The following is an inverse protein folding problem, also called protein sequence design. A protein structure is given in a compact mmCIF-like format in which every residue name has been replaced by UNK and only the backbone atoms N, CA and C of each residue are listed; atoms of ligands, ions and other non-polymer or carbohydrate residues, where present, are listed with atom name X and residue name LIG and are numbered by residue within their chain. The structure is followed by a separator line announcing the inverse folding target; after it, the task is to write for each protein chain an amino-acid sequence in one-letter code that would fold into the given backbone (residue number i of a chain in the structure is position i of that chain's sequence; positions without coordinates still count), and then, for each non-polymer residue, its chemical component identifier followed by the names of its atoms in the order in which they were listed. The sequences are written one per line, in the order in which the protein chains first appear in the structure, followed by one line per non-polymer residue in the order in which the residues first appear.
data_IF_416055285537
#
_entry.id   IF_416055285537
#
_cell.length_a   1.000
_cell.length_b   1.000
_cell.length_c   1.000
_cell.angle_alpha   90.00
_cell.angle_beta   90.00
_cell.angle_gamma   90.00
#
_symmetry.space_group_name_H-M   'P 1'
#
loop_
_entity.id
_entity.type
_entity.pdbx_description
1 polymer ?
#
# COMPACT_ATOMS: atom_id res chain seq x y z
N UNK A 1 53.02 -26.29 -58.55
CA UNK A 1 52.17 -27.10 -58.67
C UNK A 1 51.54 -27.96 -57.65
N UNK A 2 50.74 -26.85 -56.97
CA UNK A 2 48.95 -27.04 -57.14
C UNK A 2 48.17 -28.55 -57.56
N UNK A 3 48.08 -29.06 -56.15
CA UNK A 3 46.20 -29.76 -56.45
C UNK A 3 45.76 -29.87 -55.21
N UNK A 4 44.84 -28.74 -55.42
CA UNK A 4 43.67 -28.96 -53.75
C UNK A 4 42.86 -30.25 -54.16
N UNK A 5 42.75 -30.62 -52.92
CA UNK A 5 41.81 -31.35 -52.83
C UNK A 5 40.70 -30.91 -51.80
N UNK A 6 39.33 -30.78 -52.38
CA UNK A 6 38.40 -30.39 -51.81
C UNK A 6 37.97 -31.42 -51.20
N UNK A 7 37.81 -31.21 -49.70
CA UNK A 7 37.48 -32.13 -48.90
C UNK A 7 35.98 -31.80 -48.76
N UNK A 8 35.26 -32.67 -50.11
CA UNK A 8 33.72 -32.99 -50.11
C UNK A 8 33.11 -33.17 -49.01
N UNK A 9 32.69 -32.47 -47.98
CA UNK A 9 31.82 -33.06 -46.58
C UNK A 9 30.70 -34.29 -47.38
N UNK A 10 30.63 -34.87 -47.40
CA UNK A 10 29.85 -35.93 -47.28
C UNK A 10 28.84 -35.81 -46.39
N UNK A 11 27.59 -34.89 -46.53
CA UNK A 11 26.61 -34.54 -46.19
C UNK A 11 26.06 -36.07 -46.05
N UNK A 12 26.23 -37.09 -45.07
CA UNK A 12 25.31 -38.76 -45.27
C UNK A 12 24.14 -38.35 -44.44
N UNK A 13 23.02 -38.14 -45.34
CA UNK A 13 21.89 -38.45 -45.08
C UNK A 13 21.37 -39.49 -44.44
N UNK A 14 21.55 -39.94 -43.04
CA UNK A 14 21.12 -40.91 -42.09
C UNK A 14 19.68 -40.88 -42.30
N UNK A 15 19.06 -41.73 -42.80
CA UNK A 15 17.25 -41.32 -42.59
C UNK A 15 17.06 -41.96 -41.34
N UNK A 16 17.58 -42.68 -40.77
CA UNK A 16 17.38 -43.74 -39.17
C UNK A 16 17.56 -42.22 -38.51
N UNK A 17 18.64 -41.36 -38.22
CA UNK A 17 19.05 -40.17 -37.33
C UNK A 17 17.92 -39.22 -37.43
N UNK A 18 17.68 -38.97 -39.25
CA UNK A 18 16.64 -38.09 -39.16
C UNK A 18 15.12 -38.75 -39.11
N UNK A 19 14.87 -39.69 -38.65
CA UNK A 19 14.04 -40.67 -38.40
C UNK A 19 13.80 -40.08 -37.00
N UNK A 20 14.94 -40.53 -35.98
CA UNK A 20 15.02 -40.54 -34.89
C UNK A 20 14.58 -39.22 -34.77
N UNK A 21 14.72 -38.22 -35.01
CA UNK A 21 14.69 -36.62 -34.49
C UNK A 21 13.23 -36.39 -35.02
N UNK A 22 12.67 -37.33 -36.19
CA UNK A 22 11.15 -36.43 -36.01
C UNK A 22 10.09 -37.50 -35.38
N UNK A 23 10.23 -38.74 -34.67
CA UNK A 23 9.64 -39.18 -34.09
C UNK A 23 10.19 -39.62 -32.70
N UNK A 24 10.43 -37.63 -32.57
CA UNK A 24 10.12 -37.53 -31.12
C UNK A 24 8.95 -36.40 -30.46
N UNK A 25 8.33 -35.62 -31.70
CA UNK A 25 7.12 -35.18 -31.38
C UNK A 25 6.03 -35.49 -31.82
N UNK A 26 4.59 -35.89 -30.67
CA UNK A 26 3.42 -35.56 -31.19
C UNK A 26 3.51 -34.88 -32.19
N UNK A 27 2.06 -34.95 -32.89
CA UNK A 27 1.46 -34.36 -34.05
C UNK A 27 1.34 -32.87 -33.48
N UNK A 28 0.63 -33.03 -32.30
CA UNK A 28 0.21 -31.55 -31.66
C UNK A 28 1.53 -30.50 -31.55
N UNK A 29 2.72 -31.34 -30.44
CA UNK A 29 4.05 -30.38 -30.50
C UNK A 29 4.71 -30.14 -31.19
N UNK A 30 4.67 -30.86 -32.57
CA UNK A 30 5.09 -30.83 -33.95
C UNK A 30 4.55 -29.09 -34.77
N UNK A 31 3.38 -28.91 -34.22
CA UNK A 31 2.64 -28.00 -34.27
C UNK A 31 2.65 -26.95 -33.78
N UNK A 32 3.18 -27.01 -32.63
CA UNK A 32 3.78 -25.73 -31.56
C UNK A 32 5.01 -25.19 -31.76
N UNK A 33 5.59 -26.38 -32.20
CA UNK A 33 7.26 -25.87 -32.91
C UNK A 33 7.13 -25.24 -34.47
N UNK A 34 6.82 -25.90 -35.28
CA UNK A 34 6.22 -25.64 -36.63
C UNK A 34 6.29 -24.25 -36.91
N UNK A 35 4.60 -23.59 -36.01
CA UNK A 35 4.09 -22.59 -36.12
C UNK A 35 3.40 -21.50 -35.09
N UNK A 36 2.81 -20.03 -35.67
CA UNK A 36 2.30 -19.33 -34.08
C UNK A 36 2.25 -20.17 -33.29
N UNK A 37 2.35 -19.93 -31.76
CA UNK A 37 2.65 -20.97 -30.95
C UNK A 37 0.87 -21.35 -30.03
N UNK A 38 0.59 -19.39 -30.27
CA UNK A 38 -0.88 -18.99 -29.84
C UNK A 38 -1.87 -19.40 -30.81
N UNK A 39 -1.38 -19.69 -32.15
CA UNK A 39 -2.51 -20.16 -32.99
C UNK A 39 -2.77 -21.61 -33.10
N UNK A 40 -1.83 -22.40 -32.65
CA UNK A 40 -1.77 -23.89 -32.04
C UNK A 40 -2.29 -24.19 -30.99
N UNK A 41 -2.32 -23.12 -30.20
CA UNK A 41 -3.03 -23.87 -28.85
C UNK A 41 -4.42 -23.38 -28.75
N UNK A 42 -4.72 -22.63 -29.49
CA UNK A 42 -6.25 -22.39 -29.34
C UNK A 42 -6.84 -23.24 -30.42
N UNK A 43 -6.32 -23.44 -31.69
CA UNK A 43 -6.71 -24.51 -32.50
C UNK A 43 -6.81 -25.83 -31.41
N UNK A 44 -5.98 -26.34 -30.63
CA UNK A 44 -5.83 -27.09 -30.10
C UNK A 44 -7.54 -27.69 -28.77
N UNK A 45 -7.34 -26.34 -28.36
CA UNK A 45 -8.31 -25.95 -27.16
C UNK A 45 -9.86 -26.48 -28.13
N UNK A 46 -9.83 -25.88 -29.26
CA UNK A 46 -11.50 -25.92 -30.23
C UNK A 46 -11.48 -27.52 -30.67
N UNK A 47 -10.19 -28.06 -30.89
CA UNK A 47 -10.53 -29.73 -31.25
C UNK A 47 -10.86 -30.34 -29.65
N UNK A 48 -10.26 -29.78 -28.35
CA UNK A 48 -10.48 -30.35 -27.47
C UNK A 48 -12.53 -30.43 -26.88
N UNK A 49 -12.90 -29.34 -27.88
CA UNK A 49 -13.65 -29.19 -27.32
C UNK A 49 -14.15 -27.86 -26.43
N UNK A 50 -13.48 -27.04 -26.01
CA UNK A 50 -12.52 -26.38 -24.80
C UNK A 50 -12.84 -24.65 -25.65
N UNK A 51 -14.13 -24.34 -26.22
CA UNK A 51 -14.18 -23.67 -26.96
C UNK A 51 -14.57 -21.90 -25.99
N UNK A 52 -15.30 -22.01 -24.71
CA UNK A 52 -14.62 -20.46 -24.42
C UNK A 52 -13.18 -19.97 -23.68
N UNK A 53 -12.80 -21.12 -23.02
CA UNK A 53 -10.88 -21.32 -23.05
C UNK A 53 -10.28 -20.79 -24.32
N UNK A 54 -10.38 -21.09 -25.60
CA UNK A 54 -10.63 -20.92 -27.01
C UNK A 54 -10.30 -19.28 -27.05
N UNK A 55 -11.99 -18.85 -26.91
CA UNK A 55 -12.42 -17.63 -27.33
C UNK A 55 -11.09 -16.46 -25.74
N UNK A 56 -10.99 -16.79 -24.97
CA UNK A 56 -10.18 -15.87 -23.64
C UNK A 56 -8.86 -15.85 -24.36
N UNK A 57 -8.09 -17.42 -24.70
CA UNK A 57 -6.81 -17.03 -25.11
C UNK A 57 -6.36 -16.47 -26.49
N UNK A 58 -7.69 -16.57 -27.45
CA UNK A 58 -7.33 -15.68 -28.36
C UNK A 58 -7.37 -14.10 -28.36
N UNK A 59 -8.24 -13.81 -27.28
CA UNK A 59 -8.16 -12.49 -27.18
C UNK A 59 -6.76 -11.81 -26.27
N UNK A 60 -6.61 -12.76 -25.14
CA UNK A 60 -5.69 -12.63 -24.48
C UNK A 60 -4.02 -12.21 -25.35
N UNK A 61 -3.76 -13.36 -26.34
CA UNK A 61 -2.34 -13.09 -27.47
C UNK A 61 -3.03 -12.16 -28.19
N UNK A 62 -4.09 -11.47 -28.77
CA UNK A 62 -4.02 -10.36 -29.26
C UNK A 62 -3.68 -9.24 -28.52
N UNK A 63 -4.46 -9.01 -27.28
CA UNK A 63 -4.31 -8.23 -27.07
C UNK A 63 -2.03 -7.87 -26.12
N UNK A 64 -2.17 -9.47 -25.81
CA UNK A 64 -0.27 -9.48 -25.90
C UNK A 64 0.35 -8.75 -27.23
N UNK A 65 -0.12 -8.90 -28.00
CA UNK A 65 0.79 -8.35 -29.43
C UNK A 65 0.45 -7.13 -29.50
N UNK A 66 -0.63 -6.81 -29.28
CA UNK A 66 -0.61 -5.37 -29.46
C UNK A 66 -0.21 -4.51 -28.39
N UNK A 67 0.03 -4.68 -27.01
CA UNK A 67 0.24 -4.60 -26.23
C UNK A 67 2.59 -4.34 -26.42
N UNK A 68 2.85 -5.68 -27.00
CA UNK A 68 3.87 -5.59 -27.16
C UNK A 68 4.60 -4.67 -28.89
N UNK A 69 4.03 -4.53 -29.94
CA UNK A 69 4.01 -3.75 -30.62
C UNK A 69 4.05 -2.28 -30.33
N UNK A 70 3.18 -1.88 -29.43
CA UNK A 70 2.77 -0.66 -29.28
C UNK A 70 4.08 -0.17 -27.64
N UNK A 71 4.97 -0.98 -27.69
CA UNK A 71 5.63 -0.98 -26.82
C UNK A 71 5.37 -0.38 -24.88
N UNK A 72 4.38 -1.23 -24.41
CA UNK A 72 3.88 -1.27 -23.47
C UNK A 72 4.34 -2.21 -22.61
N UNK A 73 4.37 -3.34 -22.87
CA UNK A 73 4.87 -4.40 -22.55
C UNK A 73 6.82 -4.97 -23.07
N UNK A 74 7.47 -5.42 -22.31
CA UNK A 74 8.43 -5.86 -22.55
C UNK A 74 8.86 -7.25 -22.83
N UNK A 75 8.34 -7.98 -21.46
CA UNK A 75 8.52 -9.34 -21.80
C UNK A 75 6.98 -9.93 -22.56
N UNK A 76 7.30 -11.05 -23.20
CA UNK A 76 5.86 -11.41 -23.34
C UNK A 76 5.92 -13.08 -22.75
N UNK A 77 4.26 -13.34 -22.35
CA UNK A 77 3.98 -15.05 -22.24
C UNK A 77 4.60 -16.14 -22.84
N UNK A 78 4.18 -15.62 -24.10
CA UNK A 78 4.72 -16.60 -24.79
C UNK A 78 6.04 -16.98 -25.04
N UNK A 79 7.05 -16.19 -24.61
CA UNK A 79 8.24 -16.78 -24.41
C UNK A 79 8.92 -16.78 -22.51
N UNK A 80 7.41 -17.37 -22.31
CA UNK A 80 7.87 -18.25 -20.95
C UNK A 80 7.11 -19.34 -20.63
N UNK A 81 7.54 -20.62 -21.65
CA UNK A 81 6.75 -21.93 -21.90
C UNK A 81 6.00 -22.59 -20.39
N UNK A 82 6.77 -22.30 -19.46
CA UNK A 82 6.39 -23.07 -18.00
C UNK A 82 4.81 -22.41 -17.75
N UNK A 83 4.87 -20.81 -17.88
CA UNK A 83 3.75 -19.90 -17.20
C UNK A 83 2.73 -20.58 -18.33
N UNK A 84 2.97 -20.26 -19.87
CA UNK A 84 2.05 -20.54 -20.77
C UNK A 84 1.15 -21.71 -21.06
N UNK A 85 2.33 -22.93 -20.41
CA UNK A 85 1.57 -24.34 -20.61
C UNK A 85 0.86 -24.68 -19.35
N UNK A 86 1.12 -23.72 -18.17
CA UNK A 86 0.67 -24.24 -16.70
C UNK A 86 -0.88 -23.30 -16.95
N UNK A 87 -0.99 -21.79 -17.35
CA UNK A 87 -1.94 -21.44 -17.93
C UNK A 87 -3.30 -22.33 -18.58
N UNK A 88 -2.14 -22.98 -19.79
CA UNK A 88 -3.12 -23.84 -20.85
C UNK A 88 -3.73 -24.77 -19.95
N UNK A 89 -3.34 -25.55 -19.49
CA UNK A 89 -3.65 -26.78 -19.21
C UNK A 89 -4.76 -26.34 -18.30
N UNK A 90 -4.07 -25.66 -17.27
CA UNK A 90 -5.40 -25.00 -15.92
C UNK A 90 -6.90 -24.73 -16.61
N UNK A 91 -6.63 -24.28 -17.76
CA UNK A 91 -7.98 -23.38 -18.14
C UNK A 91 -8.72 -24.27 -18.87
N UNK A 92 -7.80 -25.34 -19.89
CA UNK A 92 -8.84 -26.73 -20.47
C UNK A 92 -9.38 -27.51 -19.96
N UNK A 93 -8.30 -27.72 -18.81
CA UNK A 93 -8.87 -28.91 -17.58
C UNK A 93 -10.00 -27.74 -16.96
N UNK A 94 -10.18 -27.24 -16.74
CA UNK A 94 -11.19 -26.20 -16.02
C UNK A 94 -12.71 -26.56 -16.70
N UNK A 95 -12.56 -26.04 -18.10
CA UNK A 95 -13.57 -26.03 -18.76
C UNK A 95 -14.15 -27.68 -19.41
N UNK A 96 -12.98 -28.75 -19.27
CA UNK A 96 -13.46 -30.15 -19.40
C UNK A 96 -14.32 -30.56 -18.35
N UNK A 97 -13.71 -29.98 -16.90
CA UNK A 97 -14.44 -30.53 -15.41
C UNK A 97 -15.81 -29.56 -15.23
N UNK A 98 -16.02 -28.75 -16.66
CA UNK A 98 -17.43 -27.58 -16.19
C UNK A 98 -18.25 -28.77 -17.22
N UNK A 99 -18.04 -29.32 -17.77
CA UNK A 99 -18.75 -29.61 -19.03
C UNK A 99 -19.23 -31.35 -18.85
N UNK A 100 -19.00 -31.42 -17.84
CA UNK A 100 -19.41 -32.82 -16.98
C UNK A 100 -20.56 -32.75 -16.33
N UNK A 101 -20.80 -31.44 -16.14
CA UNK A 101 -22.45 -31.26 -15.49
C UNK A 101 -22.43 -32.11 -14.18
N UNK A 102 -21.48 -32.72 -13.53
CA UNK A 102 -21.73 -33.14 -11.98
C UNK A 102 -21.36 -32.15 -10.69
N UNK A 103 -21.95 -32.20 -9.55
CA UNK A 103 -21.07 -31.48 -8.64
C UNK A 103 -19.64 -31.49 -8.41
N UNK A 104 -19.08 -32.37 -8.86
CA UNK A 104 -17.79 -32.96 -8.64
C UNK A 104 -17.20 -32.48 -9.62
N UNK A 105 -17.70 -31.86 -10.66
CA UNK A 105 -16.90 -31.22 -11.96
C UNK A 105 -16.74 -29.95 -11.64
N UNK A 106 -17.81 -29.54 -10.96
CA UNK A 106 -17.31 -27.62 -10.67
C UNK A 106 -17.03 -27.45 -9.79
N UNK A 107 -16.84 -28.59 -8.62
CA UNK A 107 -15.63 -28.00 -8.04
C UNK A 107 -14.07 -28.29 -8.18
N UNK A 108 -13.71 -29.28 -9.28
CA UNK A 108 -12.40 -29.31 -10.02
C UNK A 108 -12.44 -28.04 -10.94
N UNK A 109 -13.43 -27.66 -11.04
CA UNK A 109 -13.43 -26.44 -12.33
C UNK A 109 -12.55 -24.96 -11.51
N UNK A 110 -13.37 -24.83 -10.16
CA UNK A 110 -12.89 -23.71 -9.54
C UNK A 110 -12.02 -23.62 -8.63
N UNK A 111 -11.56 -24.83 -8.44
CA UNK A 111 -10.22 -25.63 -7.77
C UNK A 111 -9.07 -24.91 -8.42
N UNK A 112 -9.02 -25.04 -9.98
CA UNK A 112 -8.24 -25.03 -11.22
C UNK A 112 -8.44 -23.40 -11.34
N UNK A 113 -9.43 -22.81 -11.39
CA UNK A 113 -9.38 -21.34 -11.70
C UNK A 113 -8.56 -20.44 -10.54
N UNK A 114 -8.98 -21.06 -9.47
CA UNK A 114 -8.07 -20.74 -7.98
C UNK A 114 -6.92 -20.77 -8.24
N UNK A 115 -6.29 -21.79 -8.84
CA UNK A 115 -5.03 -22.04 -9.22
C UNK A 115 -4.18 -21.14 -10.14
N UNK A 116 -5.41 -21.12 -11.43
CA UNK A 116 -5.00 -19.95 -12.17
C UNK A 116 -4.32 -18.50 -11.72
N UNK A 117 -5.21 -18.35 -10.92
CA UNK A 117 -5.23 -16.83 -10.18
C UNK A 117 -3.92 -16.71 -9.15
N UNK A 118 -3.75 -18.11 -8.69
CA UNK A 118 -2.53 -18.11 -7.23
C UNK A 118 -1.29 -17.78 -7.94
N UNK A 119 -1.15 -18.74 -9.70
CA UNK A 119 -0.15 -19.16 -10.05
C UNK A 119 0.58 -17.07 -10.78
N UNK A 120 -0.92 -16.62 -10.89
CA UNK A 120 -0.30 -14.71 -11.39
C UNK A 120 -0.02 -14.17 -10.20
N UNK A 121 -0.47 -14.91 -9.04
CA UNK A 121 0.07 -14.11 -7.58
C UNK A 121 1.33 -14.02 -7.19
N UNK A 122 1.92 -15.18 -7.91
CA UNK A 122 3.72 -15.86 -7.44
C UNK A 122 4.58 -14.55 -7.81
N UNK A 123 5.33 -14.06 -6.87
CA UNK A 123 6.44 -12.66 -6.68
C UNK A 123 7.43 -12.87 -8.37
N UNK A 124 7.44 -14.17 -9.27
CA UNK A 124 8.06 -13.83 -9.99
C UNK A 124 7.33 -13.11 -11.50
N UNK A 125 5.85 -13.28 -11.18
CA UNK A 125 5.10 -13.11 -11.91
C UNK A 125 4.26 -11.42 -12.23
N UNK A 126 3.96 -11.11 -11.02
CA UNK A 126 3.33 -9.95 -10.29
C UNK A 126 3.73 -8.69 -11.37
N UNK A 127 5.01 -8.44 -11.22
CA UNK A 127 5.53 -7.14 -11.80
C UNK A 127 5.90 -7.27 -13.22
N UNK A 128 6.22 -8.34 -13.66
CA UNK A 128 6.36 -8.77 -15.50
C UNK A 128 4.99 -8.52 -16.04
N UNK A 129 3.76 -9.12 -15.44
CA UNK A 129 2.38 -9.50 -15.74
C UNK A 129 1.41 -9.08 -15.24
N UNK A 130 1.69 -7.58 -14.80
CA UNK A 130 0.55 -7.41 -14.50
C UNK A 130 -1.17 -7.35 -14.94
N UNK A 131 -0.45 -6.72 -16.25
CA UNK A 131 -1.90 -6.58 -17.29
C UNK A 131 -2.71 -7.75 -17.65
N UNK A 132 -2.37 -9.05 -17.87
CA UNK A 132 -2.46 -10.24 -17.75
C UNK A 132 -3.40 -10.43 -16.36
N UNK A 133 -2.62 -10.45 -15.36
CA UNK A 133 -3.11 -10.71 -14.08
C UNK A 133 -4.84 -10.23 -13.80
N UNK A 134 -4.21 -8.81 -14.01
CA UNK A 134 -5.94 -7.91 -14.17
C UNK A 134 -6.79 -8.60 -14.78
N UNK A 135 -6.85 -8.96 -16.18
CA UNK A 135 -7.73 -9.24 -17.28
C UNK A 135 -7.84 -10.93 -16.84
N UNK A 136 -6.84 -11.49 -15.79
CA UNK A 136 -7.72 -13.49 -15.26
C UNK A 136 -8.50 -13.24 -14.43
N UNK A 137 -8.30 -11.96 -13.36
CA UNK A 137 -9.38 -11.52 -12.13
C UNK A 137 -10.64 -11.08 -12.72
N UNK A 138 -10.26 -10.61 -13.75
CA UNK A 138 -11.93 -9.90 -14.39
C UNK A 138 -12.76 -11.32 -15.15
N UNK A 139 -12.08 -11.64 -15.92
CA UNK A 139 -12.30 -13.23 -16.27
C UNK A 139 -12.82 -14.53 -15.38
N UNK A 140 -12.11 -14.14 -14.55
CA UNK A 140 -12.17 -15.44 -13.15
C UNK A 140 -13.41 -15.09 -12.40
N UNK A 141 -13.61 -13.70 -11.89
CA UNK A 141 -14.34 -13.07 -11.27
C UNK A 141 -16.08 -13.13 -12.22
N UNK A 142 -16.25 -12.62 -13.51
CA UNK A 142 -17.15 -13.08 -14.08
C UNK A 142 -17.84 -14.60 -14.10
N UNK A 143 -17.07 -15.58 -14.32
CA UNK A 143 -17.39 -16.58 -14.36
C UNK A 143 -17.91 -16.80 -12.87
N UNK A 144 -17.22 -16.61 -11.77
CA UNK A 144 -17.62 -17.02 -10.49
C UNK A 144 -19.03 -16.63 -9.83
N UNK A 145 -19.31 -14.94 -10.48
CA UNK A 145 -20.54 -14.77 -10.61
C UNK A 145 -22.12 -15.24 -11.02
N UNK A 146 -21.02 -15.97 -12.50
CA UNK A 146 -22.45 -16.60 -13.05
C UNK A 146 -22.88 -17.62 -12.67
N UNK A 147 -21.86 -18.38 -12.18
CA UNK A 147 -22.19 -19.94 -11.92
C UNK A 147 -21.67 -20.16 -10.43
N UNK A 148 -22.08 -19.55 -9.61
CA UNK A 148 -21.24 -19.83 -8.34
C UNK A 148 -22.60 -19.44 -7.12
N UNK A 149 -23.81 -19.28 -7.13
CA UNK A 149 -24.47 -19.00 -6.80
C UNK A 149 -25.23 -20.32 -6.20
N UNK A 150 -25.06 -20.84 -4.85
CA UNK A 150 -26.25 -21.47 -4.18
C UNK A 150 -25.67 -22.94 -3.99
N UNK A 151 -24.54 -23.64 -4.80
CA UNK A 151 -23.84 -24.86 -4.40
C UNK A 151 -23.00 -24.99 -3.33
N UNK A 152 -22.96 -25.82 -2.04
CA UNK A 152 -21.83 -25.42 -0.86
C UNK A 152 -20.43 -26.04 -1.38
N UNK A 153 -20.36 -26.55 -2.44
CA UNK A 153 -19.01 -27.87 -2.81
C UNK A 153 -18.09 -26.51 -3.84
N UNK A 154 -18.54 -25.54 -4.16
CA UNK A 154 -17.91 -24.20 -5.14
C UNK A 154 -17.44 -23.29 -4.20
N UNK A 155 -18.10 -23.00 -2.97
CA UNK A 155 -18.45 -21.81 -2.52
C UNK A 155 -16.66 -21.63 -1.58
N UNK A 156 -16.29 -22.50 -1.10
CA UNK A 156 -15.00 -22.20 -1.57
C UNK A 156 -13.83 -21.52 -1.95
N UNK A 157 -13.62 -22.40 -3.00
CA UNK A 157 -13.02 -21.79 -4.09
C UNK A 157 -13.03 -20.51 -4.64
N UNK A 158 -13.99 -19.93 -4.72
CA UNK A 158 -14.82 -19.12 -5.28
C UNK A 158 -14.66 -18.03 -3.86
N UNK A 159 -15.19 -18.28 -2.82
CA UNK A 159 -14.58 -16.92 -1.86
C UNK A 159 -13.13 -16.76 -1.65
N UNK A 160 -12.53 -17.42 -1.92
CA UNK A 160 -11.00 -17.35 -2.22
C UNK A 160 -10.75 -16.86 -3.52
N UNK A 161 -11.11 -17.09 -4.44
CA UNK A 161 -10.92 -15.95 -5.58
C UNK A 161 -11.18 -14.24 -5.54
N UNK A 162 -12.58 -14.50 -4.61
CA UNK A 162 -13.00 -12.66 -4.27
C UNK A 162 -12.07 -12.15 -3.43
N UNK A 163 -11.87 -12.82 -2.50
CA UNK A 163 -10.52 -12.46 -1.48
C UNK A 163 -9.67 -12.50 -2.26
N UNK A 164 -8.73 -13.06 -2.78
CA UNK A 164 -7.64 -12.34 -3.95
C UNK A 164 -8.08 -11.36 -4.97
N UNK A 165 -9.25 -11.29 -5.61
CA UNK A 165 -9.00 -10.00 -6.31
C UNK A 165 -9.30 -9.25 -5.46
N UNK A 166 -10.08 -8.81 -4.22
CA UNK A 166 -9.83 -7.92 -3.15
C UNK A 166 -9.05 -7.05 -2.87
N UNK A 167 -7.72 -8.39 -2.39
CA UNK A 167 -6.90 -7.62 -2.60
C UNK A 167 -5.67 -6.95 -3.33
N UNK A 168 -6.12 -7.62 -4.93
CA UNK A 168 -5.12 -7.01 -6.06
C UNK A 168 -5.92 -5.52 -6.13
N UNK A 169 -7.01 -5.53 -5.97
CA UNK A 169 -7.64 -4.49 -6.02
C UNK A 169 -7.49 -2.81 -4.99
N UNK A 170 -7.31 -3.30 -4.01
CA UNK A 170 -6.66 -3.08 -2.98
C UNK A 170 -4.81 -2.35 -2.59
N UNK A 171 -4.52 -3.36 -3.65
CA UNK A 171 -2.99 -2.96 -3.80
C UNK A 171 -2.70 -1.94 -5.17
N UNK A 172 -3.79 -1.69 -5.74
CA UNK A 172 -3.62 -1.34 -6.59
C UNK A 172 -4.28 0.33 -6.54
N UNK A 173 -4.80 0.61 -5.23
CA UNK A 173 -5.93 1.70 -4.93
C UNK A 173 -6.63 1.93 -6.24
N UNK A 174 -6.97 1.38 -7.46
CA UNK A 174 -7.67 1.36 -8.05
C UNK A 174 -9.26 1.03 -7.49
N UNK A 175 -10.28 1.41 -7.88
CA UNK A 175 -11.46 1.66 -7.38
C UNK A 175 -11.92 0.76 -5.84
N UNK A 176 -11.72 1.75 -5.27
CA UNK A 176 -11.82 1.19 -3.44
C UNK A 176 -13.57 0.53 -3.65
N UNK A 177 -14.62 0.73 -4.37
CA UNK A 177 -15.81 0.88 -4.10
C UNK A 177 -15.77 -1.07 -4.78
N UNK A 178 -14.90 -1.12 -5.48
CA UNK A 178 -14.92 -2.98 -5.91
C UNK A 178 -14.14 -3.56 -5.52
N UNK A 179 -13.71 -2.87 -4.90
CA UNK A 179 -12.46 -3.86 -3.19
C UNK A 179 -13.74 -4.12 -2.48
N UNK A 180 -14.38 -3.06 -2.09
CA UNK A 180 -15.25 -3.65 -1.07
C UNK A 180 -16.33 -4.56 -1.40
N UNK A 181 -16.52 -4.39 -2.54
CA UNK A 181 -17.74 -5.17 -3.18
C UNK A 181 -17.11 -6.61 -3.28
N UNK A 182 -16.36 -6.97 -3.45
CA UNK A 182 -15.88 -8.35 -3.78
C UNK A 182 -15.43 -8.61 -2.15
N UNK A 183 -14.97 -8.13 -1.58
CA UNK A 183 -14.49 -8.73 -0.09
C UNK A 183 -16.06 -9.19 0.41
N UNK A 184 -17.44 -7.87 0.78
CA UNK A 184 -18.28 -8.29 1.09
C UNK A 184 -18.94 -9.65 0.44
N UNK A 185 -18.54 -10.19 -0.73
CA UNK A 185 -19.22 -11.37 -1.48
C UNK A 185 -18.39 -12.37 -0.91
N UNK A 186 -16.65 -12.14 -1.13
CA UNK A 186 -16.04 -13.45 -0.23
C UNK A 186 -16.92 -13.32 1.36
N UNK A 187 -16.99 -12.46 2.16
CA UNK A 187 -17.76 -12.84 3.46
C UNK A 187 -18.71 -13.57 3.46
N UNK A 188 -19.29 -12.79 2.20
CA UNK A 188 -21.44 -13.53 2.22
C UNK A 188 -21.25 -15.23 2.58
N UNK A 189 -20.33 -15.46 1.47
CA UNK A 189 -19.82 -17.39 1.15
C UNK A 189 -19.67 -17.81 2.30
N UNK A 190 -18.13 -17.38 3.20
CA UNK A 190 -17.77 -17.67 3.95
C UNK A 190 -18.17 -17.65 5.62
N UNK A 191 -19.49 -16.43 5.51
CA UNK A 191 -20.17 -16.93 7.06
C UNK A 191 -21.05 -18.14 7.21
N UNK A 192 -21.24 -19.07 6.65
CA UNK A 192 -22.37 -20.28 6.59
C UNK A 192 -21.07 -21.76 7.10
N UNK A 193 -19.95 -21.27 6.63
CA UNK A 193 -19.06 -22.53 6.43
C UNK A 193 -17.71 -22.53 7.41
N UNK A 194 -17.65 -23.37 8.33
CA UNK A 194 -16.06 -23.59 9.19
C UNK A 194 -15.08 -24.28 8.05
N UNK A 195 -14.34 -23.77 6.94
CA UNK A 195 -13.20 -23.94 6.39
C UNK A 195 -12.22 -23.95 6.96
N UNK A 196 -11.42 -24.93 6.96
CA UNK A 196 -9.61 -24.54 7.16
C UNK A 196 -8.63 -24.57 6.12
N UNK A 197 -8.04 -23.64 6.81
CA UNK A 197 -7.13 -23.18 5.90
C UNK A 197 -5.67 -24.15 6.31
N UNK A 198 -4.83 -24.27 4.78
CA UNK A 198 -3.39 -24.75 4.88
C UNK A 198 -2.88 -23.72 5.16
N UNK A 199 -2.34 -23.57 6.51
CA UNK A 199 -0.95 -22.51 6.86
C UNK A 199 -0.47 -23.70 7.42
N UNK A 200 1.26 -23.15 7.31
CA UNK A 200 1.98 -24.16 7.54
C UNK A 200 2.55 -23.32 9.04
N UNK A 201 2.02 -22.89 10.03
CA UNK A 201 2.26 -22.34 11.04
C UNK A 201 2.05 -22.99 11.98
N UNK A 202 3.13 -23.75 12.97
CA UNK A 202 2.77 -24.76 13.88
C UNK A 202 2.05 -24.14 14.75
N UNK A 203 1.60 -22.83 15.32
CA UNK A 203 1.00 -22.53 16.73
C UNK A 203 0.03 -21.82 16.71
N UNK A 204 -0.75 -22.10 15.46
CA UNK A 204 -1.82 -21.30 15.18
C UNK A 204 -3.00 -22.96 15.34
N UNK A 205 -3.52 -22.28 16.34
CA UNK A 205 -5.11 -22.71 16.90
C UNK A 205 -6.26 -23.03 15.42
N UNK A 206 -7.10 -24.32 15.68
CA UNK A 206 -7.83 -24.17 14.76
C UNK A 206 -8.58 -23.47 14.42
N UNK A 207 -9.49 -22.19 15.25
CA UNK A 207 -10.32 -21.43 14.74
C UNK A 207 -9.15 -20.33 14.11
N UNK A 208 -8.38 -19.71 13.80
CA UNK A 208 -7.70 -19.09 13.39
C UNK A 208 -6.95 -19.81 12.16
N UNK A 209 -6.99 -20.62 11.84
CA UNK A 209 -7.01 -21.55 10.85
C UNK A 209 -7.96 -21.50 9.50
N UNK A 210 -8.85 -20.32 10.29
CA UNK A 210 -10.42 -20.45 9.14
C UNK A 210 -10.25 -19.57 8.33
N UNK A 211 -10.93 -19.70 6.81
CA UNK A 211 -11.28 -19.31 5.59
C UNK A 211 -12.01 -18.16 6.39
N UNK A 212 -12.72 -18.16 6.73
CA UNK A 212 -13.50 -16.81 7.28
C UNK A 212 -12.84 -16.09 8.43
N UNK A 213 -11.70 -16.40 8.94
CA UNK A 213 -10.52 -15.45 9.93
C UNK A 213 -9.67 -14.54 9.25
N UNK A 214 -8.77 -15.50 7.94
CA UNK A 214 -8.33 -14.90 7.29
C UNK A 214 -8.99 -13.50 5.93
N UNK A 215 -10.21 -14.20 5.82
CA UNK A 215 -11.31 -12.81 4.98
C UNK A 215 -11.31 -11.84 5.71
N UNK A 216 -11.73 -11.87 7.21
CA UNK A 216 -11.65 -10.69 7.95
C UNK A 216 -10.44 -10.10 8.15
N UNK A 217 -9.45 -10.59 8.54
CA UNK A 217 -8.12 -10.12 8.89
C UNK A 217 -7.67 -8.91 7.31
N UNK A 218 -7.74 -9.87 6.23
CA UNK A 218 -7.21 -8.71 4.57
C UNK A 218 -8.47 -7.61 4.70
N UNK A 219 -9.50 -8.15 4.77
CA UNK A 219 -10.68 -7.26 4.72
C UNK A 219 -10.75 -5.81 5.66
N UNK A 220 -10.68 -6.11 7.19
CA UNK A 220 -10.36 -5.05 8.08
C UNK A 220 -9.07 -4.73 7.48
N UNK A 221 -8.03 -4.94 7.00
CA UNK A 221 -7.08 -4.27 6.94
C UNK A 221 -6.74 -2.99 5.53
N UNK A 222 -8.20 -4.01 4.38
CA UNK A 222 -8.62 -2.91 3.24
C UNK A 222 -9.19 -1.69 4.12
N UNK A 223 -9.98 -1.72 4.66
CA UNK A 223 -10.68 -1.01 5.04
C UNK A 223 -9.89 -0.27 5.97
N UNK A 224 -9.32 0.01 6.94
CA UNK A 224 -8.66 0.86 7.73
C UNK A 224 -7.79 1.56 6.46
N UNK A 225 -7.01 1.04 5.73
CA UNK A 225 -6.02 1.34 4.49
C UNK A 225 -7.09 2.93 3.47
N UNK A 226 -7.62 2.37 3.05
CA UNK A 226 -8.89 2.94 2.50
C UNK A 226 -8.99 4.36 3.56
N UNK A 227 -9.31 4.09 4.89
CA UNK A 227 -9.93 5.06 5.82
C UNK A 227 -8.84 6.08 5.86
N UNK A 228 -7.92 5.58 6.21
CA UNK A 228 -6.64 6.82 6.36
C UNK A 228 -6.33 7.25 4.96
N UNK A 229 -6.27 7.15 3.88
CA UNK A 229 -6.62 7.60 2.31
C UNK A 229 -7.63 8.69 2.50
N UNK A 230 -8.87 8.55 2.67
CA UNK A 230 -10.19 9.49 2.54
C UNK A 230 -10.00 10.25 4.10
N UNK A 231 -9.52 10.02 5.06
CA UNK A 231 -9.33 11.00 6.36
C UNK A 231 -8.90 12.00 6.21
N UNK A 232 -8.19 12.41 5.13
CA UNK A 232 -7.67 13.97 5.29
C UNK A 232 -8.89 14.91 4.56
N UNK A 233 -9.74 14.08 3.74
CA UNK A 233 -10.38 14.68 3.02
C UNK A 233 -12.17 14.68 3.75
N UNK A 234 -12.09 13.81 4.02
CA UNK A 234 -13.66 13.61 4.85
C UNK A 234 -13.35 11.84 6.27
N UNK A 235 -13.61 12.96 7.34
CA UNK A 235 -12.83 12.28 8.41
C UNK A 235 -13.98 11.36 8.89
N UNK A 236 -15.26 11.64 8.49
CA UNK A 236 -16.50 11.27 8.74
C UNK A 236 -16.69 10.10 7.99
N UNK A 237 -16.56 9.21 7.37
CA UNK A 237 -16.26 8.47 6.16
C UNK A 237 -15.46 7.60 6.34
N UNK A 238 -14.23 8.02 7.10
CA UNK A 238 -12.54 7.37 7.64
C UNK A 238 -13.56 6.39 8.79
N UNK A 239 -14.36 7.25 9.56
CA UNK A 239 -14.31 6.74 11.11
C UNK A 239 -15.82 5.83 10.67
N UNK A 240 -16.94 5.74 9.57
CA UNK A 240 -17.49 4.36 8.78
C UNK A 240 -16.73 3.43 8.55
N UNK A 241 -15.94 3.77 7.96
CA UNK A 241 -15.22 2.38 7.62
C UNK A 241 -14.55 1.73 8.87
N UNK A 242 -14.07 2.50 9.58
CA UNK A 242 -13.22 1.90 11.16
C UNK A 242 -14.25 1.25 11.39
N UNK A 243 -15.71 2.14 11.59
CA UNK A 243 -16.29 1.26 12.22
C UNK A 243 -17.22 -0.26 11.73
N UNK A 244 -17.16 -0.27 10.56
CA UNK A 244 -17.64 -1.40 9.50
C UNK A 244 -16.07 -2.41 9.77
N UNK A 245 -14.91 -2.55 10.04
CA UNK A 245 -14.15 -2.97 10.38
C UNK A 245 -14.02 -3.34 11.48
N UNK A 246 -14.70 -2.70 12.52
CA UNK A 246 -15.12 -3.22 13.82
C UNK A 246 -16.00 -4.28 13.73
N UNK A 247 -17.32 -3.88 13.06
CA UNK A 247 -18.32 -5.07 13.27
C UNK A 247 -18.02 -6.17 12.83
N UNK A 248 -17.00 -6.04 11.51
CA UNK A 248 -16.77 -7.45 11.01
C UNK A 248 -15.64 -8.03 11.30
N UNK A 249 -14.79 -7.37 12.50
CA UNK A 249 -14.07 -8.14 13.63
C UNK A 249 -14.62 -8.89 14.11
N UNK A 250 -15.39 -8.35 15.13
CA UNK A 250 -16.34 -8.79 15.96
C UNK A 250 -17.44 -9.93 15.99
N UNK A 251 -17.21 -10.53 14.40
CA UNK A 251 -17.75 -11.46 13.76
C UNK A 251 -17.03 -13.25 14.21
N UNK A 252 -15.82 -12.59 14.60
CA UNK A 252 -15.06 -13.55 14.98
C UNK A 252 -14.81 -14.10 16.38
N UNK A 253 -15.16 -13.06 17.13
CA UNK A 253 -15.21 -13.24 18.40
C UNK A 253 -14.10 -12.14 18.98
N UNK A 254 -14.05 -11.72 20.03
CA UNK A 254 -13.04 -11.23 20.79
C UNK A 254 -12.05 -11.89 21.91
N UNK A 255 -10.60 -12.10 21.48
CA UNK A 255 -10.14 -12.94 22.45
C UNK A 255 -8.74 -12.46 22.92
N UNK A 256 -7.83 -12.76 23.43
CA UNK A 256 -6.67 -12.09 24.03
C UNK A 256 -5.88 -11.86 22.31
N UNK A 257 -5.53 -13.89 21.31
CA UNK A 257 -5.24 -13.72 19.96
C UNK A 257 -5.03 -12.57 19.47
N UNK A 258 -6.86 -11.74 18.77
CA UNK A 258 -6.54 -10.96 18.23
C UNK A 258 -7.30 -9.83 18.81
N UNK A 259 -6.91 -9.18 20.48
CA UNK A 259 -6.78 -8.11 20.83
C UNK A 259 -5.93 -7.17 20.11
N UNK A 260 -4.88 -7.54 19.74
CA UNK A 260 -4.13 -6.46 18.91
C UNK A 260 -4.62 -5.71 17.76
N UNK A 261 -5.72 -6.58 17.14
CA UNK A 261 -7.16 -5.60 15.73
C UNK A 261 -7.48 -5.19 16.03
N UNK A 262 -8.40 -5.50 17.44
CA UNK A 262 -9.35 -4.92 18.14
C UNK A 262 -8.81 -2.98 18.54
N UNK A 263 -7.43 -3.10 19.15
CA UNK A 263 -6.84 -1.84 19.44
C UNK A 263 -6.43 -1.28 18.36
N UNK A 264 -5.68 -1.99 17.07
CA UNK A 264 -5.81 -1.37 15.98
C UNK A 264 -6.62 -0.50 15.21
N UNK A 265 -7.87 -1.33 15.31
CA UNK A 265 -8.96 -0.63 14.52
C UNK A 265 -9.42 0.78 15.49
N UNK A 266 -9.26 0.85 16.92
CA UNK A 266 -9.42 1.91 17.91
C UNK A 266 -8.73 2.84 17.71
N UNK A 267 -6.77 2.64 17.79
CA UNK A 267 -6.49 3.31 17.02
C UNK A 267 -6.35 4.23 16.08
N UNK A 268 -6.86 3.67 14.84
CA UNK A 268 -7.30 4.15 13.55
C UNK A 268 -8.52 4.98 13.63
N UNK A 269 -9.61 4.69 14.41
CA UNK A 269 -10.70 5.57 14.26
C UNK A 269 -10.40 6.89 15.23
N UNK A 270 -9.40 6.80 16.29
CA UNK A 270 -9.01 8.03 17.22
C UNK A 270 -8.09 8.90 16.16
N UNK A 271 -7.10 8.40 15.38
CA UNK A 271 -6.53 8.98 14.19
C UNK A 271 -7.37 9.71 13.18
N UNK A 272 -8.59 9.12 12.56
CA UNK A 272 -9.27 10.13 12.10
C UNK A 272 -10.20 11.01 12.68
N UNK A 273 -10.54 11.01 14.03
CA UNK A 273 -11.07 11.60 14.38
C UNK A 273 -9.76 13.12 14.97
N UNK A 274 -9.27 12.79 15.14
CA UNK A 274 -7.45 13.41 15.34
C UNK A 274 -7.58 14.33 13.79
N UNK A 275 -7.67 13.56 12.73
CA UNK A 275 -7.70 14.56 11.59
C UNK A 275 -8.82 15.47 11.28
N UNK A 276 -10.04 14.98 11.71
CA UNK A 276 -10.91 15.60 11.86
C UNK A 276 -11.20 17.25 13.25
N UNK A 277 -10.05 17.22 13.96
CA UNK A 277 -9.59 18.04 14.79
C UNK A 277 -10.79 18.04 16.18
N UNK A 278 -11.40 16.81 16.28
CA UNK A 278 -12.50 16.13 17.66
C UNK A 278 -11.13 15.59 18.67
N UNK A 279 -10.71 16.21 19.12
CA UNK A 279 -9.53 15.59 20.09
C UNK A 279 -10.47 15.17 21.25
N UNK A 280 -11.63 15.54 21.88
CA UNK A 280 -12.12 14.82 22.90
C UNK A 280 -12.32 13.48 22.36
N UNK A 281 -12.95 13.52 21.21
CA UNK A 281 -13.64 12.12 21.36
C UNK A 281 -12.54 11.12 21.10
N UNK A 282 -11.23 11.75 19.99
CA UNK A 282 -10.31 10.69 20.22
C UNK A 282 -9.57 10.25 21.19
N UNK A 283 -9.47 11.50 22.43
CA UNK A 283 -9.17 11.08 23.70
C UNK A 283 -9.76 10.17 24.43
N UNK A 284 -11.47 9.91 24.28
CA UNK A 284 -12.56 9.29 24.87
C UNK A 284 -12.83 7.20 24.67
N UNK A 285 -12.05 7.59 23.05
CA UNK A 285 -11.79 6.32 22.24
C UNK A 285 -10.53 5.62 22.97
N UNK A 286 -9.21 6.44 22.97
CA UNK A 286 -8.06 6.00 23.45
C UNK A 286 -8.34 5.28 25.09
N UNK A 287 -9.09 5.86 25.86
CA UNK A 287 -9.28 5.70 26.84
C UNK A 287 -9.74 4.14 27.36
N UNK A 288 -10.52 3.48 26.44
CA UNK A 288 -11.35 2.41 26.04
C UNK A 288 -10.47 1.41 25.86
N UNK A 289 -9.26 2.03 25.41
CA UNK A 289 -8.10 0.74 25.03
C UNK A 289 -7.08 0.50 25.55
N UNK A 290 -7.16 1.93 26.72
CA UNK A 290 -5.99 1.61 27.77
C UNK A 290 -5.69 0.28 28.27
N UNK A 291 -7.14 -0.40 28.93
CA UNK A 291 -6.58 -1.87 29.78
C UNK A 291 -6.20 -2.85 28.59
N UNK A 292 -6.83 -2.19 27.82
CA UNK A 292 -6.32 -3.45 26.87
C UNK A 292 -4.96 -4.14 26.27
N UNK A 293 -4.10 -2.53 26.04
CA UNK A 293 -2.99 -2.75 25.72
C UNK A 293 -1.82 -3.56 26.93
N UNK A 294 -2.58 -3.57 27.82
CA UNK A 294 -1.68 -4.56 28.96
C UNK A 294 -1.82 -6.05 28.53
N UNK A 295 -2.61 -6.33 28.00
CA UNK A 295 -3.28 -7.90 27.46
C UNK A 295 -2.73 -8.16 26.29
N UNK A 296 -2.08 -7.50 25.32
CA UNK A 296 -1.65 -7.66 23.99
C UNK A 296 -0.40 -8.22 24.51
N UNK A 297 -0.01 -9.18 23.10
CA UNK A 297 1.00 -10.13 23.11
C UNK A 297 1.97 -9.34 22.94
N UNK A 298 3.23 -9.63 23.66
CA UNK A 298 4.59 -8.17 23.53
C UNK A 298 5.27 -8.34 22.09
N UNK A 299 4.75 -9.63 20.64
CA UNK A 299 5.04 -8.68 19.49
C UNK A 299 4.73 -7.28 18.63
N UNK A 300 3.15 -7.20 19.43
CA UNK A 300 2.62 -6.12 19.03
C UNK A 300 2.74 -5.00 19.93
N UNK A 301 2.66 -5.33 21.13
CA UNK A 301 2.68 -4.67 22.67
C UNK A 301 3.33 -3.19 22.22
N UNK A 302 4.28 -3.20 21.70
CA UNK A 302 5.32 -2.24 21.69
C UNK A 302 4.60 -1.23 20.56
N UNK A 303 4.73 -1.35 19.35
CA UNK A 303 4.09 -0.46 18.52
C UNK A 303 2.71 -0.36 18.46
N UNK A 304 2.01 -0.81 19.30
CA UNK A 304 0.36 -0.41 19.37
C UNK A 304 0.86 0.63 20.66
N UNK A 305 1.37 0.36 21.78
CA UNK A 305 1.69 1.50 22.76
C UNK A 305 2.34 2.55 22.22
N UNK A 306 3.65 2.56 21.20
CA UNK A 306 4.21 4.13 20.58
C UNK A 306 2.91 4.96 19.93
N UNK A 307 1.93 3.80 18.98
CA UNK A 307 1.00 4.61 18.46
C UNK A 307 -0.12 5.14 19.42
N UNK A 308 -0.24 4.50 20.74
CA UNK A 308 -1.76 5.16 21.32
C UNK A 308 -0.71 6.46 22.34
N UNK A 309 0.72 6.06 22.23
CA UNK A 309 1.21 7.47 23.61
C UNK A 309 1.31 8.35 22.70
N UNK A 310 1.36 8.73 20.94
CA UNK A 310 1.63 9.59 19.73
C UNK A 310 0.37 10.52 19.82
N UNK A 311 -0.43 9.41 19.54
CA UNK A 311 -2.31 10.00 19.27
C UNK A 311 -2.68 11.07 20.50
N UNK A 312 -2.59 10.32 21.81
CA UNK A 312 -2.89 10.87 23.32
C UNK A 312 -1.88 12.54 23.39
N UNK A 313 -1.05 12.10 23.03
CA UNK A 313 0.16 13.40 22.85
C UNK A 313 -0.59 14.13 21.94
N UNK A 314 -1.03 14.12 20.61
CA UNK A 314 -1.05 15.05 20.03
C UNK A 314 -2.54 15.82 20.39
N UNK A 315 -3.33 14.70 20.84
CA UNK A 315 -4.49 15.31 21.62
C UNK A 315 -4.45 16.23 22.67
N UNK A 316 -4.09 16.38 23.82
CA UNK A 316 -3.39 16.65 24.68
C UNK A 316 -2.74 18.12 24.48
N UNK A 317 -1.79 18.00 23.15
CA UNK A 317 -1.21 19.30 22.62
C UNK A 317 -2.25 20.14 22.34
N UNK A 318 -3.02 19.65 21.29
CA UNK A 318 -4.51 20.23 21.08
C UNK A 318 -5.30 21.07 21.77
N UNK A 319 -5.32 20.06 23.06
CA UNK A 319 -6.01 20.42 24.08
C UNK A 319 -5.61 21.86 25.18
N UNK A 320 -4.12 22.09 25.24
CA UNK A 320 -3.44 22.90 25.67
C UNK A 320 -2.96 22.70 27.05
N UNK A 321 -2.98 20.88 26.98
CA UNK A 321 -2.42 19.95 28.74
C UNK A 321 -1.52 19.72 28.10
N UNK A 322 -0.13 20.71 28.88
CA UNK A 322 1.25 20.71 28.22
C UNK A 322 1.86 19.78 28.93
N UNK A 323 1.68 19.13 30.01
CA UNK A 323 2.41 18.16 30.52
C UNK A 323 2.14 17.05 30.18
N UNK A 324 0.74 16.79 29.86
CA UNK A 324 0.50 15.10 29.78
C UNK A 324 0.94 14.88 27.95
N UNK A 325 1.00 16.58 27.34
CA UNK A 325 1.41 16.11 26.17
C UNK A 325 2.74 15.43 26.03
N UNK A 326 3.82 16.42 26.46
CA UNK A 326 5.26 16.42 26.43
C UNK A 326 5.27 14.91 27.52
N UNK A 327 5.06 13.88 28.53
CA UNK A 327 4.85 12.72 29.00
C UNK A 327 5.02 11.72 28.11
N UNK A 328 3.35 11.46 27.49
CA UNK A 328 3.41 10.95 26.44
C UNK A 328 4.11 10.74 25.14
N UNK A 329 4.43 11.52 24.28
CA UNK A 329 5.52 12.23 23.66
C UNK A 329 6.68 11.29 23.93
N UNK A 330 7.05 11.52 25.43
CA UNK A 330 8.52 11.20 25.47
C UNK A 330 8.57 9.53 25.53
N UNK A 331 7.63 9.15 25.73
CA UNK A 331 6.89 7.65 26.31
C UNK A 331 7.08 7.34 24.79
N UNK A 332 6.41 7.94 23.79
CA UNK A 332 6.23 7.54 21.99
C UNK A 332 7.62 7.48 21.51
N UNK A 333 8.28 8.53 22.02
CA UNK A 333 9.92 8.32 21.43
C UNK A 333 10.68 7.58 21.65
N UNK A 334 10.78 7.07 22.98
CA UNK A 334 11.33 5.93 23.41
C UNK A 334 11.04 4.84 22.47
N UNK A 335 9.87 4.22 22.26
CA UNK A 335 9.56 3.29 21.91
C UNK A 335 10.19 3.91 20.12
N UNK A 336 9.61 4.58 19.50
CA UNK A 336 9.79 4.48 18.36
C UNK A 336 11.35 4.71 17.77
N UNK A 337 12.18 5.61 18.82
CA UNK A 337 13.51 4.97 18.66
C UNK A 337 14.20 3.30 19.12
N UNK A 338 13.84 2.78 19.72
CA UNK A 338 13.99 1.60 19.87
C UNK A 338 13.63 0.23 18.91
N UNK A 339 12.47 1.12 18.35
CA UNK A 339 11.54 0.24 17.54
C UNK A 339 12.45 0.62 15.83
N UNK A 340 13.26 1.49 15.78
CA UNK A 340 14.00 2.12 14.75
C UNK A 340 12.57 2.68 13.84
N UNK A 341 11.56 3.04 14.19
CA UNK A 341 10.37 3.57 13.32
C UNK A 341 10.78 5.08 13.51
N UNK A 342 11.55 5.84 11.72
CA UNK A 342 12.09 6.91 11.81
C UNK A 342 10.95 7.75 11.19
N UNK A 343 9.75 7.21 10.60
CA UNK A 343 8.70 7.67 10.09
C UNK A 343 7.90 8.28 11.66
N UNK A 344 7.85 7.68 12.48
CA UNK A 344 7.06 8.18 13.56
C UNK A 344 7.91 8.87 14.44
N UNK A 345 9.26 8.83 14.16
CA UNK A 345 10.33 9.85 15.28
C UNK A 345 9.92 10.83 14.97
N UNK A 346 9.89 11.28 13.58
CA UNK A 346 9.68 12.47 13.13
C UNK A 346 8.45 13.06 13.04
N UNK A 347 7.63 12.55 13.42
CA UNK A 347 6.33 12.80 13.85
C UNK A 347 6.05 13.42 15.24
N UNK A 348 6.41 12.41 15.89
CA UNK A 348 6.56 13.04 17.39
C UNK A 348 7.64 14.31 17.45
N UNK A 349 9.19 14.52 16.99
CA UNK A 349 9.48 15.59 17.23
C UNK A 349 8.88 16.99 16.62
N UNK A 350 8.30 16.51 15.19
CA UNK A 350 7.03 17.63 14.81
C UNK A 350 6.41 18.40 15.97
N UNK A 351 5.68 16.87 16.60
CA UNK A 351 5.05 17.61 17.82
C UNK A 351 5.23 17.66 19.02
N UNK A 352 6.33 17.81 19.34
CA UNK A 352 7.17 18.57 20.30
C UNK A 352 7.58 19.72 19.73
N UNK A 353 7.91 20.07 18.80
CA UNK A 353 8.17 21.05 18.45
C UNK A 353 6.76 21.93 18.68
N UNK A 354 5.77 21.75 17.98
CA UNK A 354 4.56 22.56 18.02
C UNK A 354 4.01 22.89 19.75
N UNK A 355 4.34 21.79 20.64
CA UNK A 355 4.14 21.78 22.00
C UNK A 355 4.86 22.92 22.31
N UNK A 356 6.51 23.06 22.24
CA UNK A 356 7.43 24.02 22.62
C UNK A 356 6.87 25.16 21.90
N UNK A 357 6.37 25.06 20.99
CA UNK A 357 6.20 26.63 20.23
C UNK A 357 4.69 27.46 20.81
N UNK A 358 3.98 26.52 21.58
CA UNK A 358 2.81 26.88 22.19
C UNK A 358 2.91 27.57 23.67
N UNK A 359 4.11 27.12 24.43
CA UNK A 359 4.91 27.41 25.52
C UNK A 359 5.23 28.62 25.43
N UNK A 360 6.00 29.16 24.40
CA UNK A 360 6.88 30.21 24.12
C UNK A 360 8.00 30.71 24.94
N UNK A 361 8.27 32.16 24.74
CA UNK A 361 9.86 32.50 25.18
C UNK A 361 10.76 31.83 25.27
N UNK A 362 11.16 30.86 26.43
CA UNK A 362 12.43 30.02 26.98
C UNK A 362 12.48 28.63 26.18
N UNK A 363 11.69 28.26 25.43
CA UNK A 363 11.29 26.46 24.90
C UNK A 363 11.44 26.94 22.96
N UNK A 364 11.48 28.58 22.85
CA UNK A 364 11.79 28.29 21.39
C UNK A 364 13.02 27.57 20.69
N UNK A 365 13.89 27.79 21.63
CA UNK A 365 15.26 26.89 20.88
C UNK A 365 15.30 25.39 20.86
N UNK A 366 14.32 25.15 21.90
CA UNK A 366 14.01 23.99 21.59
C UNK A 366 13.31 23.22 20.58
N UNK A 367 11.87 24.17 20.54
CA UNK A 367 11.02 23.50 19.06
C UNK A 367 11.68 24.20 17.80
N UNK A 368 12.75 24.91 17.42
CA UNK A 368 14.01 24.65 16.41
C UNK A 368 14.51 23.67 16.49
N UNK A 369 14.89 22.92 17.34
CA UNK A 369 15.74 21.93 17.33
C UNK A 369 15.11 20.89 16.84
N UNK A 370 13.81 20.79 17.60
CA UNK A 370 13.27 19.76 17.42
C UNK A 370 12.27 19.51 15.58
N UNK A 371 12.19 20.70 14.96
CA UNK A 371 11.66 20.77 13.63
C UNK A 371 12.72 20.44 12.76
N UNK A 372 14.06 20.84 13.10
CA UNK A 372 14.91 20.60 12.31
C UNK A 372 15.63 19.34 12.41
N UNK A 373 15.64 18.60 13.77
CA UNK A 373 15.45 16.78 13.29
C UNK A 373 14.90 15.83 12.83
N UNK A 374 13.27 16.58 12.45
CA UNK A 374 12.13 15.89 12.15
C UNK A 374 12.07 16.49 10.75
N UNK A 375 13.03 17.60 10.28
CA UNK A 375 13.10 18.25 9.00
C UNK A 375 14.18 17.12 8.18
N UNK A 376 15.03 16.57 9.35
CA UNK A 376 16.11 15.58 8.42
C UNK A 376 15.98 14.24 8.31
N UNK A 377 15.34 13.67 9.07
CA UNK A 377 14.47 12.69 9.17
C UNK A 377 13.22 12.62 7.85
N UNK A 378 12.33 13.59 7.48
CA UNK A 378 11.71 13.23 6.45
C UNK A 378 12.16 13.69 5.27
N UNK A 379 13.56 14.11 5.13
CA UNK A 379 14.58 14.32 3.99
C UNK A 379 15.25 12.93 3.92
N UNK A 380 15.31 12.92 4.78
CA UNK A 380 15.90 10.97 4.45
C UNK A 380 14.91 9.90 3.95
N UNK A 381 13.63 10.11 4.63
CA UNK A 381 12.74 9.26 4.32
C UNK A 381 11.72 9.75 2.80
N UNK A 382 11.61 10.72 2.15
CA UNK A 382 11.64 11.55 0.45
C UNK A 382 9.75 11.45 0.78
N UNK A 383 9.51 12.29 2.32
CA UNK A 383 8.31 12.14 2.45
C UNK A 383 8.02 13.59 2.58
N UNK A 384 7.41 13.63 1.05
CA UNK A 384 7.06 15.08 0.41
C UNK A 384 6.07 16.26 1.30
N UNK A 385 5.19 15.77 1.51
CA UNK A 385 4.07 16.33 2.50
C UNK A 385 3.87 16.74 4.13
N UNK A 386 4.86 15.70 4.61
CA UNK A 386 5.33 15.78 5.85
C UNK A 386 6.26 17.04 5.81
N UNK A 387 7.07 16.74 5.38
CA UNK A 387 8.37 17.57 5.54
C UNK A 387 7.89 19.04 4.43
N UNK A 388 7.04 19.65 3.93
CA UNK A 388 6.28 20.51 3.57
C UNK A 388 5.70 21.22 5.07
N UNK A 389 4.81 20.62 5.37
CA UNK A 389 4.19 20.60 6.46
C UNK A 389 5.08 21.00 7.93
N UNK A 390 5.79 20.35 7.76
CA UNK A 390 7.70 20.71 8.98
C UNK A 390 8.11 21.83 8.41
N UNK A 391 8.21 22.48 6.87
CA UNK A 391 8.93 23.45 7.05
C UNK A 391 7.70 24.83 7.33
N UNK A 392 6.38 24.65 7.40
CA UNK A 392 5.37 25.43 7.56
C UNK A 392 5.77 26.09 9.01
N UNK A 393 5.56 24.81 9.89
CA UNK A 393 5.91 25.11 11.09
C UNK A 393 7.27 25.75 11.48
N UNK A 394 8.46 25.08 10.56
CA UNK A 394 9.60 25.99 11.26
C UNK A 394 9.65 27.43 11.13
N UNK A 395 9.65 27.74 9.53
CA UNK A 395 9.21 29.09 9.45
C UNK A 395 8.16 29.80 10.65
N UNK A 396 7.07 29.31 10.66
CA UNK A 396 6.66 30.12 12.08
C UNK A 396 7.10 30.05 13.32
N UNK A 397 8.00 28.99 13.75
CA UNK A 397 9.24 29.29 14.45
C UNK A 397 9.77 30.03 14.46
N UNK A 398 10.70 30.47 13.34
CA UNK A 398 11.53 31.47 13.03
C UNK A 398 10.62 32.69 13.33
N UNK A 399 9.39 33.16 12.56
CA UNK A 399 8.83 34.40 12.47
C UNK A 399 8.74 34.78 13.73
N UNK A 400 8.06 33.77 14.83
CA UNK A 400 7.38 34.31 16.12
C UNK A 400 9.04 34.66 16.74
N UNK A 401 10.41 34.22 16.87
CA UNK A 401 11.47 34.90 16.97
C UNK A 401 11.54 36.12 16.98
N UNK A 402 11.33 36.28 15.26
CA UNK A 402 12.28 37.33 14.70
C UNK A 402 11.04 38.19 15.09
N UNK A 403 9.83 38.37 14.79
CA UNK A 403 9.23 39.62 15.18
C UNK A 403 9.34 40.36 16.24
N UNK A 404 9.41 39.83 17.25
CA UNK A 404 9.61 41.06 18.94
C UNK A 404 10.75 41.51 18.85
N UNK A 405 11.94 41.10 17.79
CA UNK A 405 13.41 41.37 17.57
C UNK A 405 13.09 43.03 17.00
N UNK A 406 12.77 42.63 15.92
CA UNK A 406 12.23 43.47 15.02
C UNK A 406 11.32 44.81 15.35
N UNK A 407 10.45 44.48 16.46
CA UNK A 407 9.40 45.34 17.15
C UNK A 407 10.17 45.97 18.55
N UNK A 408 11.17 45.72 18.68
CA UNK A 408 12.45 46.22 19.69
C UNK A 408 13.54 47.12 18.76
N UNK A 409 13.46 46.67 17.84
CA UNK A 409 14.59 47.64 16.88
C UNK A 409 13.61 49.17 16.48
N UNK A 410 12.66 48.50 15.94
CA UNK A 410 11.88 49.30 15.20
C UNK A 410 11.34 50.97 16.53
N UNK A 411 11.11 50.46 17.64
CA UNK A 411 10.62 50.82 19.04
C UNK A 411 12.05 51.74 18.93
N UNK A 412 12.72 51.42 18.97
CA UNK A 412 14.70 52.50 19.79
C UNK A 412 14.99 53.05 18.87
N UNK A 413 14.26 52.89 17.39
CA UNK A 413 14.75 54.39 16.41
C UNK A 413 14.14 54.91 16.39
N UNK A 414 15.03 56.56 16.78
CA UNK A 414 14.25 57.89 16.37
C UNK A 414 14.55 58.46 14.82
N UNK A 415 14.99 57.33 14.61
CA UNK A 415 14.91 57.58 12.67
C UNK A 415 13.90 57.62 11.65
N UNK A 416 13.24 58.57 11.40
CA UNK A 416 12.22 58.52 10.39
C UNK A 416 12.53 57.44 9.43
N UNK A 417 13.40 57.08 8.55
CA UNK A 417 13.77 56.04 7.75
C UNK A 417 13.04 54.60 8.12
N UNK A 418 12.94 54.52 9.71
CA UNK A 418 12.46 52.88 9.57
C UNK A 418 10.84 52.64 9.92
N UNK A 419 9.98 53.60 9.86
CA UNK A 419 9.18 53.63 9.27
C UNK A 419 8.74 53.86 8.05
N UNK A 420 9.63 54.32 7.23
CA UNK A 420 9.39 54.14 5.73
C UNK A 420 9.96 53.05 5.31
N UNK A 421 10.40 52.10 5.74
CA UNK A 421 11.29 50.80 5.41
C UNK A 421 10.14 49.93 6.05
N UNK A 422 9.59 49.91 7.10
CA UNK A 422 7.83 49.28 7.26
C UNK A 422 7.07 49.42 6.64
N UNK A 423 6.81 50.59 5.92
CA UNK A 423 5.80 50.49 4.69
C UNK A 423 5.95 50.49 3.30
N UNK A 424 7.01 50.17 2.83
CA UNK A 424 7.94 49.45 1.98
C UNK A 424 7.74 48.29 1.89
N UNK A 425 7.75 47.45 3.27
CA UNK A 425 7.74 46.07 3.55
C UNK A 425 6.43 45.64 3.59
N UNK A 426 5.43 46.06 4.43
CA UNK A 426 3.82 46.13 4.49
C UNK A 426 3.27 46.19 2.88
N UNK A 427 3.82 47.05 2.42
CA UNK A 427 3.16 47.94 0.80
C UNK A 427 4.10 46.99 -0.11
N UNK A 428 4.81 46.35 -0.38
CA UNK A 428 5.54 46.24 -1.47
C UNK A 428 6.63 44.77 -1.10
N UNK A 429 6.38 44.33 0.08
CA UNK A 429 7.21 43.38 0.30
C UNK A 429 8.86 42.92 0.51
N UNK A 430 9.45 44.14 0.03
CA UNK A 430 10.84 44.33 -0.02
C UNK A 430 11.63 44.55 1.79
N UNK A 431 12.47 43.43 1.62
CA UNK A 431 12.88 42.82 2.44
C UNK A 431 13.35 44.21 3.44
N UNK A 432 13.31 44.98 4.76
CA UNK A 432 14.28 46.18 4.83
C UNK A 432 15.28 46.25 5.80
N UNK A 433 15.96 44.48 5.96
CA UNK A 433 16.83 44.18 7.02
C UNK A 433 18.50 43.84 6.26
N UNK A 434 18.25 44.31 4.98
CA UNK A 434 19.41 44.22 4.28
C UNK A 434 20.63 44.92 4.32
N UNK A 435 20.34 46.43 4.89
CA UNK A 435 20.72 47.72 5.08
C UNK A 435 21.03 47.80 6.55
N UNK A 436 20.49 46.99 7.54
CA UNK A 436 21.04 47.38 8.56
C UNK A 436 22.10 46.63 9.55
N UNK A 437 23.27 47.18 9.91
CA UNK A 437 24.09 46.52 10.82
C UNK A 437 23.08 46.24 11.98
N UNK A 438 23.16 44.71 12.01
CA UNK A 438 22.17 43.66 13.31
C UNK A 438 23.18 43.70 14.25
N UNK A 439 23.42 43.52 15.20
CA UNK A 439 24.22 42.92 16.62
C UNK A 439 24.46 42.14 16.50
N UNK A 440 25.55 41.98 16.90
CA UNK A 440 26.58 40.74 16.84
C UNK A 440 25.85 38.33 17.19
N UNK A 441 25.03 38.97 18.09
CA UNK A 441 23.84 38.00 18.75
C UNK A 441 22.62 37.43 18.07
N UNK A 442 22.21 38.43 16.57
CA UNK A 442 21.08 38.33 16.29
C UNK A 442 21.86 37.58 14.41
N UNK A 443 22.56 37.42 14.53
CA UNK A 443 23.37 36.88 13.11
C UNK A 443 22.50 35.43 13.02
N UNK A 444 22.58 34.63 13.61
CA UNK A 444 22.18 33.04 13.64
C UNK A 444 20.47 32.93 12.75
N UNK A 445 19.73 33.95 13.74
CA UNK A 445 18.32 33.73 13.39
C UNK A 445 17.86 34.12 12.30
N UNK A 446 18.68 35.65 11.91
CA UNK A 446 18.45 36.04 10.29
C UNK A 446 19.09 35.43 9.32
N UNK A 447 20.45 34.32 9.31
CA UNK A 447 21.17 33.84 8.71
C UNK A 447 20.15 32.56 8.29
N UNK A 448 19.02 32.03 8.42
CA UNK A 448 18.54 30.96 8.44
C UNK A 448 17.50 31.43 7.41
N UNK A 449 16.87 33.02 7.43
CA UNK A 449 15.89 33.52 6.85
C UNK A 449 16.45 34.24 5.44
N UNK A 450 17.69 34.58 5.30
CA UNK A 450 18.57 35.07 4.27
C UNK A 450 19.28 34.08 3.25
N UNK A 451 19.46 32.56 3.77
CA UNK A 451 19.67 31.56 3.28
C UNK A 451 18.51 30.72 2.38
N UNK A 452 17.77 31.16 3.16
CA UNK A 452 16.25 30.43 2.09
C UNK A 452 15.94 31.47 0.77
N UNK A 453 15.64 32.77 1.24
CA UNK A 453 15.77 33.69 0.20
C UNK A 453 16.27 33.65 -0.68
N UNK A 454 17.49 34.09 -0.63
CA UNK A 454 18.92 33.33 -1.42
C UNK A 454 18.42 32.27 -2.85
N UNK A 455 18.15 31.11 -2.21
CA UNK A 455 17.56 29.76 -2.89
C UNK A 455 16.99 30.23 -3.81
N UNK A 456 15.81 31.39 -4.00
CA UNK A 456 14.50 31.86 -4.17
C UNK A 456 14.89 32.44 -5.54
N UNK A 457 15.91 33.06 -5.37
CA UNK A 457 16.52 34.06 -6.19
C UNK A 457 17.38 33.80 -6.83
N UNK A 458 17.92 32.32 -6.84
CA UNK A 458 18.61 31.84 -8.27
C UNK A 458 17.66 30.79 -8.82
N UNK A 459 16.76 31.00 -8.88
CA UNK A 459 14.92 30.14 -9.61
C UNK A 459 14.78 30.89 -10.67
N UNK A 460 15.08 32.27 -10.81
CA UNK A 460 14.91 33.35 -11.77
C UNK A 460 15.62 33.03 -13.06
#
# INVERSE_FOLDING_TARGET
MSHSKEERIKVTFDKKELQNRICKFSFREARRHAGDLYKALVQELREDGCLVSAKYFEFLAAKETDYYLNNVIRDRVMDNESLLMSLYDNCKMAERSALLEQCEGMAVTFNLLYQIVALMDEPKYVTKFNWLRRDIYEIVAKISDKVGNGKANVERPIAMIYLKYGNFLSGENENMNLALHYYDKAMALAQTHKWITQSNQPDAHPALMCVHTTIVEQYVAALLKFGKVIAVRDYLQAVGLGQKALCILTQVGRNVRNLHQFVNIHLHIAEFYIEGEKYEIALAILKTVCDDLSKIDKRHAEEMTMRFDLNKGICHTSLKQTNEAMQSLKEALKLAQKLQLQSAEAQIHMEMGKLYLQQGGSQRNMARNAFLKSKQIYKTLGNMKNSSKNKYFLAQCLSSAIFPLFMDLMKSSDKYCNLFHLRRWKYQLKPFWRNQHLRSDMDDELKCLMEEFSRKSTLN
#
